data_IF_995618870066
#
_entry.id   IF_995618870066
#
_cell.length_a   1.000
_cell.length_b   1.000
_cell.length_c   1.000
_cell.angle_alpha   90.00
_cell.angle_beta   90.00
_cell.angle_gamma   90.00
#
_symmetry.space_group_name_H-M   'P 1'
#
loop_
_entity.id
_entity.type
_entity.pdbx_description
1 polymer ?
#
# COMPACT_ATOMS: atom_id res chain seq x y z
N UNK A 1 -32.00 19.88 -62.91
CA UNK A 1 -31.03 20.01 -62.46
C UNK A 1 -30.24 20.32 -60.81
N UNK A 2 -31.64 21.64 -59.98
CA UNK A 2 -31.46 21.72 -58.61
C UNK A 2 -31.21 20.63 -57.73
N UNK A 3 -32.73 19.36 -58.19
CA UNK A 3 -32.71 18.32 -57.57
C UNK A 3 -31.51 17.38 -57.28
N UNK A 4 -31.19 17.32 -58.43
CA UNK A 4 -29.81 16.14 -58.51
C UNK A 4 -28.55 16.47 -57.57
N UNK A 5 -28.50 18.25 -57.57
CA UNK A 5 -27.65 18.84 -57.32
C UNK A 5 -27.48 18.41 -55.32
N UNK A 6 -29.16 18.49 -54.85
CA UNK A 6 -29.25 18.91 -53.80
C UNK A 6 -29.36 17.91 -53.61
N UNK A 7 -29.64 16.23 -54.14
CA UNK A 7 -28.95 14.95 -53.66
C UNK A 7 -27.63 14.29 -53.44
N UNK A 8 -27.14 15.33 -54.68
CA UNK A 8 -25.21 15.14 -54.34
C UNK A 8 -24.48 15.58 -52.60
N UNK A 9 -25.22 16.67 -52.75
CA UNK A 9 -24.62 17.21 -51.47
C UNK A 9 -25.28 16.58 -50.38
N UNK A 10 -26.78 16.20 -50.20
CA UNK A 10 -26.72 15.34 -49.18
C UNK A 10 -26.16 13.83 -48.59
N UNK A 11 -25.41 13.28 -50.37
CA UNK A 11 -24.83 11.67 -50.08
C UNK A 11 -23.37 12.44 -49.47
N UNK A 12 -22.87 13.42 -50.00
CA UNK A 12 -21.21 13.86 -49.93
C UNK A 12 -21.22 14.20 -48.20
N UNK A 13 -22.54 14.97 -47.51
CA UNK A 13 -22.84 15.44 -46.40
C UNK A 13 -22.74 13.95 -45.19
N UNK A 14 -22.93 12.68 -45.77
CA UNK A 14 -23.78 11.42 -45.11
C UNK A 14 -22.07 10.48 -44.96
N UNK A 15 -21.64 10.77 -46.58
CA UNK A 15 -20.25 10.08 -46.08
C UNK A 15 -18.98 10.79 -45.41
N UNK A 16 -19.60 12.26 -45.07
CA UNK A 16 -18.49 12.88 -44.03
C UNK A 16 -18.26 12.78 -42.33
N UNK A 17 -19.91 12.70 -42.42
CA UNK A 17 -20.19 12.38 -41.15
C UNK A 17 -20.61 11.22 -40.28
N UNK A 18 -20.40 9.85 -41.47
CA UNK A 18 -20.40 8.72 -40.82
C UNK A 18 -18.90 8.31 -40.25
N UNK A 19 -18.15 8.25 -40.83
CA UNK A 19 -16.84 8.47 -40.00
C UNK A 19 -16.83 8.91 -38.08
N UNK A 20 -17.30 9.92 -38.08
CA UNK A 20 -17.41 10.37 -36.52
C UNK A 20 -18.21 9.43 -35.74
N UNK A 21 -19.10 8.63 -36.09
CA UNK A 21 -19.75 7.56 -35.31
C UNK A 21 -19.04 6.49 -34.86
N UNK A 22 -18.25 6.40 -36.00
CA UNK A 22 -17.10 5.39 -35.35
C UNK A 22 -16.57 5.25 -34.00
N UNK A 23 -15.89 7.18 -34.45
CA UNK A 23 -15.22 7.02 -32.82
C UNK A 23 -15.71 7.17 -31.67
N UNK A 24 -16.91 7.64 -31.72
CA UNK A 24 -17.27 7.32 -30.06
C UNK A 24 -18.23 6.21 -30.08
N UNK A 25 -18.20 4.83 -30.62
CA UNK A 25 -18.41 3.51 -30.39
C UNK A 25 -17.15 2.77 -30.06
N UNK A 26 -15.94 3.24 -30.06
CA UNK A 26 -14.48 2.90 -29.37
C UNK A 26 -14.23 3.17 -28.64
N UNK A 27 -15.28 2.11 -27.32
CA UNK A 27 -14.44 2.43 -25.70
C UNK A 27 -13.21 2.18 -25.68
N UNK A 28 -12.62 3.52 -24.95
CA UNK A 28 -11.51 3.60 -24.90
C UNK A 28 -11.27 2.54 -23.25
N UNK A 29 -10.59 1.08 -23.47
CA UNK A 29 -10.36 0.72 -22.10
C UNK A 29 -9.17 1.38 -21.93
N UNK A 30 -9.49 1.76 -20.81
CA UNK A 30 -8.37 2.58 -19.71
C UNK A 30 -7.99 1.40 -19.47
N UNK A 31 -6.91 0.84 -19.77
CA UNK A 31 -5.40 0.19 -19.49
C UNK A 31 -5.14 0.62 -18.14
N UNK A 32 -5.79 0.42 -16.68
CA UNK A 32 -5.49 1.29 -15.55
C UNK A 32 -4.02 0.05 -15.49
N UNK A 33 -2.93 0.43 -15.80
CA UNK A 33 -1.34 -0.23 -15.52
C UNK A 33 -1.29 -0.10 -14.00
N UNK A 34 -2.11 -1.67 -13.51
CA UNK A 34 -2.42 -1.64 -12.24
C UNK A 34 -0.83 -2.21 -11.70
N UNK A 35 -0.30 -0.83 -11.17
CA UNK A 35 1.15 -0.70 -10.80
C UNK A 35 1.08 -1.53 -9.42
N UNK A 36 1.47 -2.72 -9.75
CA UNK A 36 1.72 -3.51 -8.55
C UNK A 36 2.84 -2.81 -7.68
N UNK A 37 2.31 -2.23 -6.62
CA UNK A 37 3.19 -1.19 -5.77
C UNK A 37 3.54 -2.96 -4.82
N UNK A 38 4.96 -3.30 -5.32
CA UNK A 38 5.60 -4.04 -4.48
C UNK A 38 5.86 -3.31 -3.20
N UNK A 39 5.77 -3.53 -2.05
CA UNK A 39 5.85 -3.02 -0.99
C UNK A 39 7.35 -4.17 -0.49
N UNK A 40 8.25 -3.88 -0.54
CA UNK A 40 9.40 -4.07 0.01
C UNK A 40 9.56 -3.86 1.39
N UNK A 41 9.76 -4.95 2.17
CA UNK A 41 9.72 -4.65 3.74
C UNK A 41 11.30 -4.35 4.37
N UNK A 42 11.14 -3.89 5.71
CA UNK A 42 12.39 -3.23 6.05
C UNK A 42 13.38 -4.04 6.56
N UNK A 43 14.23 -4.19 6.04
CA UNK A 43 15.61 -5.31 6.62
C UNK A 43 15.66 -4.94 8.25
N UNK A 44 15.50 -6.19 8.77
CA UNK A 44 15.37 -6.59 10.32
C UNK A 44 16.48 -6.42 10.84
N UNK A 45 17.64 -6.31 10.69
CA UNK A 45 18.78 -6.05 10.88
C UNK A 45 18.79 -7.29 11.71
N UNK A 46 19.15 -7.02 13.57
CA UNK A 46 19.47 -7.91 13.95
C UNK A 46 18.38 -9.24 14.56
N UNK A 47 18.45 -10.72 14.13
CA UNK A 47 17.81 -11.64 14.60
C UNK A 47 17.47 -12.10 16.06
N UNK A 48 16.69 -12.85 16.32
CA UNK A 48 16.28 -13.12 17.60
C UNK A 48 17.44 -14.25 18.09
N UNK A 49 18.11 -14.63 17.35
CA UNK A 49 19.16 -15.55 17.66
C UNK A 49 20.42 -15.36 18.04
N UNK A 50 20.68 -13.87 17.96
CA UNK A 50 22.19 -12.92 18.52
C UNK A 50 21.98 -12.30 20.18
N UNK A 51 22.79 -12.94 20.30
CA UNK A 51 22.98 -12.36 22.16
C UNK A 51 22.47 -10.72 22.09
N UNK A 52 22.90 -10.13 21.51
CA UNK A 52 23.27 -8.43 21.18
C UNK A 52 21.34 -8.22 20.56
N UNK A 53 20.42 -9.18 20.42
CA UNK A 53 18.96 -8.97 20.88
C UNK A 53 18.29 -8.37 21.69
N UNK A 54 18.60 -8.63 22.63
CA UNK A 54 18.75 -7.92 23.88
C UNK A 54 18.51 -6.23 23.95
N UNK A 55 19.62 -5.61 23.17
CA UNK A 55 20.00 -4.30 23.30
C UNK A 55 18.76 -3.90 22.25
N UNK A 56 18.75 -4.42 21.38
CA UNK A 56 18.01 -3.70 20.03
C UNK A 56 16.22 -3.89 20.55
N UNK A 57 15.61 -5.41 21.58
CA UNK A 57 14.71 -4.79 22.11
C UNK A 57 14.34 -3.89 23.53
N UNK A 58 15.49 -3.39 24.00
CA UNK A 58 15.42 -2.45 24.78
C UNK A 58 15.18 -0.94 24.29
N UNK A 59 16.20 -0.56 22.93
CA UNK A 59 15.62 0.56 21.96
C UNK A 59 14.34 0.20 21.43
N UNK A 60 13.75 -0.86 21.53
CA UNK A 60 12.55 -0.49 20.51
C UNK A 60 11.50 -0.06 21.47
N UNK A 61 11.47 -0.75 22.83
CA UNK A 61 10.59 -0.71 23.92
C UNK A 61 10.82 1.23 24.49
N UNK A 62 12.26 1.77 24.55
CA UNK A 62 12.26 3.05 24.76
C UNK A 62 11.86 4.39 23.33
N UNK A 63 12.12 3.63 22.00
CA UNK A 63 11.42 4.18 21.15
C UNK A 63 9.77 4.32 21.46
N UNK A 64 9.17 3.55 21.72
CA UNK A 64 7.59 3.80 21.58
C UNK A 64 7.53 4.36 23.23
N UNK A 65 7.69 4.22 24.37
CA UNK A 65 8.01 5.00 25.23
C UNK A 65 7.96 6.42 25.33
N UNK A 66 9.05 7.11 24.72
CA UNK A 66 9.32 8.41 24.45
C UNK A 66 8.32 8.68 23.37
N UNK A 67 8.03 8.07 22.22
CA UNK A 67 6.83 8.66 21.58
C UNK A 67 5.51 8.82 22.25
N UNK A 68 5.66 10.30 22.25
CA UNK A 68 3.88 10.47 23.15
C UNK A 68 3.27 10.62 22.49
N UNK A 69 3.59 11.62 20.93
CA UNK A 69 2.36 11.46 20.26
C UNK A 69 1.57 10.51 19.29
N UNK A 70 0.67 10.24 19.34
CA UNK A 70 -0.59 8.80 18.80
C UNK A 70 -0.08 8.56 17.71
N UNK A 71 0.45 9.90 16.72
CA UNK A 71 0.06 9.46 15.20
C UNK A 71 1.48 8.78 14.86
N UNK A 72 2.55 9.88 15.13
CA UNK A 72 3.90 9.31 15.51
C UNK A 72 4.02 7.71 16.24
N UNK A 73 3.17 7.19 17.18
CA UNK A 73 3.24 5.86 17.87
C UNK A 73 3.12 4.91 16.87
N UNK A 74 1.69 5.48 16.15
CA UNK A 74 1.30 4.37 15.42
C UNK A 74 1.70 4.00 13.99
N UNK A 75 2.94 5.06 13.66
CA UNK A 75 4.02 4.75 12.36
C UNK A 75 5.22 3.84 13.42
N UNK A 76 5.41 4.42 14.15
CA UNK A 76 6.36 3.24 14.90
C UNK A 76 5.99 1.95 15.32
N UNK A 77 5.11 1.81 15.56
CA UNK A 77 4.45 0.28 15.72
C UNK A 77 4.54 -0.44 13.93
N UNK A 78 3.78 0.61 13.50
CA UNK A 78 4.01 0.07 11.62
C UNK A 78 5.16 -0.56 11.45
N UNK A 79 6.58 0.51 11.97
CA UNK A 79 7.49 0.23 11.34
C UNK A 79 8.42 -1.34 11.97
N UNK A 80 7.67 -1.17 13.53
CA UNK A 80 8.46 -2.58 14.59
C UNK A 80 7.75 -3.59 14.11
N UNK A 81 6.62 -3.74 13.75
CA UNK A 81 5.32 -4.79 12.67
C UNK A 81 5.97 -5.22 11.58
N UNK A 82 6.62 -4.41 10.84
CA UNK A 82 7.09 -5.00 9.46
C UNK A 82 8.46 -5.57 9.72
N UNK A 83 9.66 -4.96 10.38
CA UNK A 83 10.52 -5.34 10.73
C UNK A 83 10.45 -6.70 11.33
N UNK A 84 9.69 -7.39 12.32
CA UNK A 84 9.29 -8.35 12.90
C UNK A 84 8.83 -9.61 11.96
N UNK A 85 8.06 -8.89 10.61
CA UNK A 85 7.40 -9.90 9.65
C UNK A 85 8.44 -10.30 8.78
N UNK A 86 9.82 -9.41 8.55
CA UNK A 86 10.82 -9.09 7.37
C UNK A 86 12.12 -10.67 8.53
N UNK A 87 11.86 -10.34 10.03
CA UNK A 87 12.55 -10.86 10.65
C UNK A 87 12.18 -12.57 10.63
N UNK A 88 10.48 -12.84 10.66
CA UNK A 88 10.42 -14.03 10.65
C UNK A 88 10.97 -14.86 9.08
N UNK A 89 11.21 -13.74 8.33
CA UNK A 89 10.75 -14.38 6.85
C UNK A 89 12.51 -14.98 7.02
N UNK A 90 13.21 -14.53 7.12
CA UNK A 90 14.83 -14.50 7.23
C UNK A 90 14.98 -15.52 8.06
N UNK A 91 14.41 -15.89 9.18
CA UNK A 91 14.34 -16.90 10.61
C UNK A 91 13.82 -18.18 9.67
N UNK A 92 12.61 -17.94 8.92
CA UNK A 92 12.33 -19.44 8.14
C UNK A 92 13.02 -19.95 7.05
N UNK A 93 14.15 -18.80 6.05
CA UNK A 93 15.05 -19.03 5.28
C UNK A 93 16.03 -19.60 6.01
N UNK A 94 16.66 -19.87 7.05
CA UNK A 94 17.20 -20.13 8.05
C UNK A 94 17.31 -21.31 8.82
N UNK A 95 15.67 -22.12 8.44
CA UNK A 95 14.91 -23.13 9.29
C UNK A 95 14.72 -22.70 10.52
N UNK A 96 14.98 -22.23 11.16
CA UNK A 96 14.35 -21.58 12.59
C UNK A 96 12.93 -21.06 12.49
N UNK A 97 12.30 -22.33 12.78
CA UNK A 97 10.82 -21.90 12.28
C UNK A 97 10.05 -21.85 13.37
N UNK A 98 10.41 -22.14 14.46
CA UNK A 98 9.94 -22.09 16.42
C UNK A 98 10.17 -20.58 16.40
N UNK A 99 11.39 -19.79 16.09
CA UNK A 99 11.86 -18.56 16.31
C UNK A 99 10.79 -17.76 15.45
N UNK A 100 10.89 -18.35 14.20
CA UNK A 100 10.35 -17.27 12.96
C UNK A 100 8.78 -17.26 13.74
N UNK A 101 8.39 -18.53 13.94
CA UNK A 101 6.65 -17.89 14.48
C UNK A 101 6.44 -17.06 15.40
N UNK A 102 7.42 -16.92 16.67
CA UNK A 102 7.81 -16.04 17.69
C UNK A 102 7.95 -14.72 17.22
N UNK A 103 9.25 -14.21 16.08
CA UNK A 103 8.55 -13.33 16.00
C UNK A 103 7.49 -12.69 14.79
N UNK A 104 7.10 -13.42 14.07
CA UNK A 104 5.70 -13.38 13.58
C UNK A 104 4.54 -12.59 14.57
N UNK A 105 4.84 -13.51 15.22
CA UNK A 105 3.45 -12.77 16.34
C UNK A 105 3.77 -11.73 17.38
N UNK A 106 4.72 -11.48 17.18
CA UNK A 106 5.25 -10.08 18.17
C UNK A 106 5.20 -8.98 16.64
N UNK A 107 5.38 -9.73 15.82
CA UNK A 107 4.86 -8.63 14.61
C UNK A 107 3.43 -8.29 14.73
N UNK A 108 2.59 -9.22 14.31
CA UNK A 108 1.06 -9.26 14.49
C UNK A 108 0.51 -8.34 16.18
N UNK A 109 1.39 -8.67 16.63
CA UNK A 109 1.05 -8.01 18.55
C UNK A 109 1.34 -5.97 17.82
N UNK A 110 2.43 -5.56 17.71
CA UNK A 110 2.52 -4.31 17.44
C UNK A 110 1.61 -3.72 16.47
N UNK A 111 0.82 -4.58 14.98
CA UNK A 111 0.21 -4.20 14.13
C UNK A 111 -0.88 -3.70 15.09
N UNK A 112 -1.65 -5.24 16.10
CA UNK A 112 -2.93 -4.74 16.54
C UNK A 112 -3.56 -3.49 17.45
N UNK A 113 -1.99 -2.82 17.80
CA UNK A 113 -1.78 -1.72 19.09
C UNK A 113 -2.31 -0.37 17.79
N UNK A 114 -2.01 -0.34 16.55
CA UNK A 114 -1.93 0.72 15.46
C UNK A 114 -3.50 1.37 15.90
N UNK A 115 -4.76 0.34 15.49
CA UNK A 115 -6.22 0.76 15.26
C UNK A 115 -6.96 1.80 16.44
N UNK A 116 -6.26 1.38 17.67
CA UNK A 116 -6.68 2.05 18.58
C UNK A 116 -6.41 3.66 18.97
N UNK A 117 -4.60 3.58 18.70
CA UNK A 117 -4.14 4.94 18.29
C UNK A 117 -4.46 5.56 17.56
N UNK A 118 -5.00 4.92 16.21
CA UNK A 118 -5.39 5.78 15.05
C UNK A 118 -7.15 6.07 15.35
N UNK A 119 -7.78 5.44 15.85
CA UNK A 119 -8.97 6.12 16.75
C UNK A 119 -8.92 7.04 17.88
N UNK A 120 -7.79 6.82 18.48
CA UNK A 120 -7.96 8.38 19.22
C UNK A 120 -7.25 9.63 18.65
N UNK A 121 -6.51 9.59 17.61
CA UNK A 121 -6.08 10.62 16.96
C UNK A 121 -7.07 11.17 16.06
N UNK A 122 -7.88 10.48 15.71
CA UNK A 122 -9.28 10.63 15.08
C UNK A 122 -10.27 11.39 15.85
N UNK A 123 -10.55 10.85 17.26
CA UNK A 123 -11.30 11.51 18.29
C UNK A 123 -10.44 12.89 18.63
N UNK A 124 -9.29 13.13 18.74
CA UNK A 124 -8.15 14.56 19.03
C UNK A 124 -8.74 15.45 18.28
N UNK A 125 -9.20 14.88 16.67
CA UNK A 125 -9.28 16.10 15.69
C UNK A 125 -8.24 16.19 14.77
N UNK A 126 -7.24 15.24 15.06
CA UNK A 126 -5.95 14.63 14.33
C UNK A 126 -6.87 14.15 12.85
N UNK A 127 -6.16 15.19 11.57
CA UNK A 127 -5.96 14.53 10.19
C UNK A 127 -5.49 13.33 10.11
N UNK A 128 -5.10 12.98 8.67
CA UNK A 128 -4.11 12.27 8.36
C UNK A 128 -3.91 13.03 7.24
N UNK A 129 -2.58 13.60 8.02
CA UNK A 129 -1.49 14.04 6.92
C UNK A 129 -0.46 12.75 6.06
#
# INVERSE_FOLDING_TARGET
>A
MKRILISIVIVFFSIFLFPAFYSITQSQSLDIEKQEVIYELPYPGLLPDHPLYFIKSMRDKFLIFTTRDNQKKARVYLHLSDKHMAASLALVEKGKEQLAVRELQKGENFFLEIPSLLKEVKNQGGGFS
#
